data_IF_999139238136
#
_entry.id   IF_999139238136
#
_cell.length_a   1.000
_cell.length_b   1.000
_cell.length_c   1.000
_cell.angle_alpha   90.00
_cell.angle_beta   90.00
_cell.angle_gamma   90.00
#
_symmetry.space_group_name_H-M   'P 1'
#
loop_
_entity.id
_entity.type
_entity.pdbx_description
1 polymer ?
#
# COMPACT_ATOMS: atom_id res chain seq x y z
N UNK A 1 18.30 6.13 3.34
CA UNK A 1 17.23 4.99 3.86
C UNK A 1 17.62 5.23 5.38
N UNK A 2 16.77 5.64 6.15
CA UNK A 2 16.49 4.84 7.69
C UNK A 2 16.04 3.38 7.43
N UNK A 3 16.83 2.90 9.15
CA UNK A 3 16.39 1.31 9.39
C UNK A 3 15.04 0.91 9.52
N UNK A 4 13.89 2.10 9.77
CA UNK A 4 12.92 2.09 10.15
C UNK A 4 11.96 2.26 8.91
N UNK A 5 11.87 3.08 7.76
CA UNK A 5 12.01 2.89 6.82
C UNK A 5 12.20 1.72 5.59
N UNK A 6 13.40 1.02 5.68
CA UNK A 6 13.51 0.10 5.53
C UNK A 6 13.01 -1.37 6.10
N UNK A 7 12.87 -1.48 7.27
CA UNK A 7 12.19 -2.48 7.97
C UNK A 7 11.13 -2.53 7.43
N UNK A 8 9.93 -1.47 7.46
CA UNK A 8 8.56 -1.19 6.78
C UNK A 8 8.48 -1.27 5.50
N UNK A 9 9.21 -1.26 4.56
CA UNK A 9 9.10 -1.42 3.53
C UNK A 9 9.29 -3.14 2.53
N UNK A 10 10.37 -3.50 3.51
CA UNK A 10 10.61 -5.54 3.64
C UNK A 10 9.43 -5.98 4.35
N UNK A 11 8.12 -5.60 5.13
CA UNK A 11 7.27 -6.46 5.46
C UNK A 11 5.89 -6.16 4.45
N UNK A 12 5.97 -5.33 3.39
CA UNK A 12 5.20 -5.13 2.76
C UNK A 12 5.39 -5.86 1.05
N UNK A 13 4.72 -7.37 0.55
CA UNK A 13 5.50 -7.93 -0.45
C UNK A 13 4.87 -6.95 -1.37
N UNK A 14 4.96 -6.07 -2.50
CA UNK A 14 4.79 -5.32 -3.45
C UNK A 14 3.89 -6.23 -4.59
N UNK A 15 4.61 -7.43 -4.61
CA UNK A 15 4.00 -8.62 -5.79
C UNK A 15 2.44 -9.04 -4.95
N UNK A 16 2.18 -8.46 -3.96
CA UNK A 16 0.36 -8.42 -3.79
C UNK A 16 0.14 -7.43 -3.93
N UNK A 17 0.38 -6.51 -4.24
CA UNK A 17 -0.61 -5.09 -4.51
C UNK A 17 0.16 -4.61 -6.29
N UNK A 18 0.47 -5.48 -7.17
CA UNK A 18 0.81 -5.31 -8.13
C UNK A 18 0.76 -6.79 -8.87
N UNK A 19 -0.48 -7.47 -8.75
CA UNK A 19 -0.72 -8.88 -9.61
C UNK A 19 -2.27 -8.35 -10.27
N UNK A 20 -2.57 -9.74 -10.81
CA UNK A 20 -3.99 -9.83 -10.78
C UNK A 20 -4.89 -11.30 -10.97
N UNK A 21 -5.96 -11.10 -10.50
CA UNK A 21 -6.88 -12.48 -10.01
C UNK A 21 -6.71 -12.96 -11.36
N UNK A 22 -6.56 -14.03 -11.51
CA UNK A 22 -6.93 -14.78 -12.63
C UNK A 22 -8.72 -15.05 -12.42
N UNK A 23 -8.98 -15.90 -13.83
CA UNK A 23 -10.40 -16.38 -14.44
C UNK A 23 -11.17 -17.34 -13.42
N UNK A 24 -10.31 -17.99 -12.29
CA UNK A 24 -10.80 -18.58 -11.66
C UNK A 24 -10.55 -18.17 -9.60
N UNK A 25 -10.46 -16.86 -9.81
CA UNK A 25 -9.87 -16.32 -8.30
C UNK A 25 -8.59 -16.64 -7.86
N UNK A 26 -7.46 -17.19 -8.44
CA UNK A 26 -6.06 -17.97 -8.31
C UNK A 26 -5.72 -16.16 -8.55
N UNK A 27 -4.27 -16.21 -7.48
CA UNK A 27 -3.57 -14.67 -7.65
C UNK A 27 -2.37 -14.97 -8.77
N UNK A 28 -2.44 -13.85 -9.75
CA UNK A 28 -1.39 -14.12 -10.74
C UNK A 28 -0.72 -13.02 -10.37
N UNK A 29 0.81 -13.55 -9.82
CA UNK A 29 2.37 -13.17 -9.72
C UNK A 29 2.33 -12.18 -10.68
N UNK A 30 3.11 -11.23 -11.02
CA UNK A 30 3.80 -10.56 -12.04
C UNK A 30 5.14 -10.03 -11.88
N UNK A 31 6.40 -10.64 -12.38
CA UNK A 31 7.50 -10.86 -12.27
C UNK A 31 8.20 -9.44 -12.19
N UNK A 32 7.44 -8.34 -12.73
CA UNK A 32 8.01 -6.71 -12.87
C UNK A 32 8.15 -6.17 -11.29
N UNK A 33 7.53 -7.01 -10.63
CA UNK A 33 7.03 -6.39 -9.09
C UNK A 33 8.46 -6.03 -8.43
N UNK A 34 9.03 -5.93 -8.50
CA UNK A 34 10.20 -6.05 -8.01
C UNK A 34 10.98 -4.92 -8.78
N UNK A 35 10.90 -4.54 -9.79
CA UNK A 35 11.56 -3.64 -10.60
C UNK A 35 11.18 -2.17 -9.87
N UNK A 36 13.00 -1.31 -9.99
CA UNK A 36 12.36 -0.10 -9.51
C UNK A 36 12.09 0.58 -10.51
N UNK A 37 10.47 0.16 -11.33
CA UNK A 37 10.19 1.60 -11.55
C UNK A 37 8.25 1.75 -11.64
N UNK A 38 7.78 2.52 -12.41
CA UNK A 38 6.63 2.67 -11.92
C UNK A 38 5.43 1.36 -12.85
N UNK A 39 4.92 0.66 -12.48
CA UNK A 39 4.27 -0.11 -13.16
C UNK A 39 2.99 0.12 -13.69
N UNK A 40 2.06 -0.10 -14.85
CA UNK A 40 0.86 0.10 -15.28
C UNK A 40 -0.30 -0.60 -14.27
N UNK A 41 -1.21 0.50 -13.85
CA UNK A 41 -2.43 -0.84 -12.84
C UNK A 41 -3.83 -0.39 -13.79
N UNK A 42 -3.67 -0.43 -15.59
CA UNK A 42 -5.01 0.27 -16.29
C UNK A 42 -5.00 1.90 -15.92
N UNK A 43 -6.54 2.21 -16.71
CA UNK A 43 -6.58 3.46 -16.16
C UNK A 43 -5.93 4.86 -16.52
N UNK A 44 -4.72 4.54 -17.21
CA UNK A 44 -3.18 5.88 -17.74
C UNK A 44 -2.75 6.18 -16.18
N UNK A 45 -2.81 4.85 -15.33
CA UNK A 45 -2.18 4.80 -13.94
C UNK A 45 -0.98 4.03 -13.63
N UNK A 46 -0.45 4.27 -12.50
CA UNK A 46 0.96 3.66 -12.18
C UNK A 46 0.59 3.43 -10.50
N UNK A 47 1.11 2.04 -10.66
CA UNK A 47 2.03 1.81 -8.96
C UNK A 47 3.31 2.36 -8.92
N UNK A 48 3.57 3.32 -8.33
CA UNK A 48 4.95 4.07 -8.43
C UNK A 48 5.72 3.20 -8.23
N UNK A 49 6.95 3.64 -8.63
CA UNK A 49 8.34 2.77 -8.36
C UNK A 49 8.97 2.53 -6.61
N UNK A 50 9.67 1.76 -6.32
CA UNK A 50 9.42 1.33 -4.91
C UNK A 50 10.52 2.37 -4.00
N UNK A 51 11.19 3.31 -5.06
CA UNK A 51 12.21 4.21 -4.46
C UNK A 51 11.42 5.43 -3.94
N UNK A 52 10.37 5.89 -4.91
CA UNK A 52 8.99 7.13 -4.44
C UNK A 52 8.26 6.67 -2.98
N UNK A 53 7.94 5.37 -2.83
CA UNK A 53 7.30 4.87 -1.56
C UNK A 53 8.09 4.84 -0.68
N UNK A 54 9.94 4.80 -0.76
CA UNK A 54 10.49 4.93 0.41
C UNK A 54 10.44 6.41 0.67
N UNK A 55 10.63 7.41 -0.72
CA UNK A 55 10.58 9.11 -0.35
C UNK A 55 9.67 9.38 0.60
N UNK A 56 8.55 9.29 0.22
CA UNK A 56 7.50 9.51 0.91
C UNK A 56 7.23 8.87 2.69
N UNK A 57 7.89 7.90 2.59
CA UNK A 57 7.92 7.00 4.28
C UNK A 57 8.67 7.80 4.79
N UNK A 58 9.98 8.74 4.36
CA UNK A 58 10.79 9.26 5.20
C UNK A 58 10.59 10.52 5.31
N UNK A 59 9.91 11.35 4.08
CA UNK A 59 9.39 12.89 4.45
C UNK A 59 8.82 12.75 5.51
N UNK A 60 8.03 11.80 5.74
CA UNK A 60 6.69 11.48 6.72
C UNK A 60 7.02 10.53 7.99
N UNK A 61 8.26 10.21 8.48
CA UNK A 61 8.68 9.34 9.10
C UNK A 61 8.27 10.03 10.75
N UNK A 62 8.61 11.27 11.20
CA UNK A 62 8.18 11.88 11.98
C UNK A 62 6.78 12.15 12.81
N UNK A 63 6.19 11.82 11.56
CA UNK A 63 3.94 12.28 11.59
C UNK A 63 3.86 10.48 11.50
N UNK A 64 4.52 9.57 11.09
CA UNK A 64 3.92 8.21 10.78
C UNK A 64 4.47 7.60 12.09
N UNK A 65 4.05 7.66 13.21
CA UNK A 65 3.79 7.57 14.89
C UNK A 65 2.78 6.81 15.36
N UNK A 66 1.98 6.01 16.08
CA UNK A 66 0.95 5.54 16.67
C UNK A 66 0.15 6.38 17.38
N UNK A 67 -0.90 6.70 17.12
CA UNK A 67 -1.96 7.42 17.53
C UNK A 67 -2.31 8.63 16.48
N UNK A 68 -1.73 8.27 15.23
CA UNK A 68 -1.96 9.72 14.32
C UNK A 68 -3.30 8.68 13.40
N UNK A 69 -3.60 9.83 12.20
CA UNK A 69 -4.27 9.42 11.00
C UNK A 69 -3.83 9.74 9.76
N UNK A 70 -3.49 9.02 8.74
CA UNK A 70 -3.06 9.67 8.03
C UNK A 70 -4.21 9.19 6.63
N UNK A 71 -4.50 10.55 5.89
CA UNK A 71 -4.99 10.42 4.83
C UNK A 71 -4.12 10.05 2.99
N UNK A 72 -4.12 8.92 2.57
CA UNK A 72 -3.54 9.17 0.88
C UNK A 72 -4.94 9.23 -0.01
N UNK A 73 -4.25 10.17 -0.84
CA UNK A 73 -5.21 10.84 -2.06
C UNK A 73 -5.04 10.15 -2.95
N UNK A 74 -5.86 9.52 -3.92
CA UNK A 74 -4.82 8.87 -5.04
C UNK A 74 -4.89 7.46 -4.55
N UNK A 75 -5.14 6.96 -3.62
CA UNK A 75 -4.42 5.67 -3.07
C UNK A 75 -3.90 4.63 -3.91
N UNK A 76 -4.64 4.07 -4.90
CA UNK A 76 -4.31 3.74 -6.21
C UNK A 76 -4.65 1.75 -6.17
N UNK A 77 -3.62 1.30 -6.03
CA UNK A 77 -3.47 0.28 -5.59
C UNK A 77 -3.28 -0.59 -3.84
N UNK A 78 -3.05 0.54 -3.08
CA UNK A 78 -3.46 0.79 -1.74
C UNK A 78 -2.30 0.21 -0.87
N UNK A 79 -1.16 0.42 -1.64
CA UNK A 79 0.33 -0.03 -0.89
C UNK A 79 0.68 1.08 0.16
N UNK A 80 0.95 2.38 -0.52
CA UNK A 80 1.40 3.20 0.48
C UNK A 80 0.30 3.52 1.87
N UNK A 81 -0.95 2.91 1.54
CA UNK A 81 -1.92 2.93 3.17
C UNK A 81 -1.66 1.94 4.07
N UNK A 82 -0.96 0.42 2.94
CA UNK A 82 -0.30 -0.64 4.00
C UNK A 82 0.91 0.08 4.56
N UNK A 83 1.50 0.62 4.14
CA UNK A 83 3.34 1.55 4.52
C UNK A 83 2.71 2.13 5.77
N UNK A 84 1.68 3.09 5.64
CA UNK A 84 1.69 3.87 6.55
C UNK A 84 0.77 3.41 7.96
N UNK A 85 0.38 2.62 7.44
CA UNK A 85 -0.02 1.58 8.64
C UNK A 85 0.80 1.08 9.51
N UNK A 86 1.71 0.12 8.73
CA UNK A 86 2.94 -0.49 9.23
C UNK A 86 4.07 0.45 10.32
N UNK A 87 4.39 1.68 9.62
CA UNK A 87 4.91 2.80 9.84
C UNK A 87 4.35 3.03 11.44
N UNK A 88 3.19 3.12 11.78
CA UNK A 88 1.96 2.95 12.70
C UNK A 88 1.49 2.27 13.33
N UNK A 89 1.84 1.04 13.21
CA UNK A 89 1.17 -0.45 13.62
C UNK A 89 1.17 -0.26 15.57
N UNK A 90 -0.03 -0.03 15.54
CA UNK A 90 -0.07 -0.26 17.04
C UNK A 90 -1.58 -0.68 17.44
N UNK A 91 -1.77 -1.11 18.73
CA UNK A 91 -3.07 -1.09 19.62
C UNK A 91 -4.04 0.13 19.81
N UNK A 92 -3.12 1.44 19.42
CA UNK A 92 -3.76 2.36 20.34
C UNK A 92 -5.23 2.42 19.00
N UNK A 93 -6.55 2.73 19.96
CA UNK A 93 -8.13 2.78 18.79
C UNK A 93 -7.93 4.11 17.86
N UNK A 94 -7.33 5.04 18.23
CA UNK A 94 -7.15 6.16 17.35
C UNK A 94 -6.50 6.26 16.06
N UNK A 95 -5.83 5.57 15.82
CA UNK A 95 -4.69 5.16 14.96
C UNK A 95 -5.25 4.57 13.55
N UNK A 96 -5.48 5.21 12.40
CA UNK A 96 -6.22 4.87 11.00
C UNK A 96 -5.20 5.56 9.83
N UNK A 97 -5.32 4.50 9.16
CA UNK A 97 -5.25 5.06 7.29
C UNK A 97 -6.28 4.91 6.85
N UNK A 98 -6.90 6.38 5.82
CA UNK A 98 -7.69 6.04 5.00
C UNK A 98 -6.78 6.31 3.66
N UNK A 99 -7.46 5.74 2.73
CA UNK A 99 -7.17 5.65 1.39
C UNK A 99 -8.18 6.39 0.58
N UNK A 100 -8.41 7.31 -0.53
CA UNK A 100 -9.26 8.21 -1.08
C UNK A 100 -8.78 7.28 -2.82
N UNK A 101 -9.92 6.94 -3.16
CA UNK A 101 -9.73 6.81 -4.89
C UNK A 101 -11.12 6.88 -5.81
N UNK A 102 -10.81 7.34 -6.73
CA UNK A 102 -11.79 8.32 -7.47
C UNK A 102 -12.54 7.11 -8.46
N UNK A 103 -11.13 6.71 -8.97
CA UNK A 103 -11.56 5.17 -9.71
C UNK A 103 -12.49 4.08 -9.23
N UNK A 104 -13.32 3.90 -8.98
CA UNK A 104 -14.25 2.91 -8.53
C UNK A 104 -13.51 1.23 -8.46
N UNK A 105 -13.07 0.99 -9.91
CA UNK A 105 -12.11 -0.59 -9.81
C UNK A 105 -11.03 -0.45 -9.24
N UNK A 106 -10.17 0.49 -9.40
CA UNK A 106 -9.16 0.78 -8.33
C UNK A 106 -9.29 1.02 -6.66
N UNK A 107 -10.27 1.48 -6.28
CA UNK A 107 -10.37 1.42 -4.97
C UNK A 107 -11.43 0.17 -4.22
N UNK A 108 -12.22 -0.71 -5.07
CA UNK A 108 -12.11 -2.22 -4.83
C UNK A 108 -11.18 -3.01 -4.82
N UNK A 109 -10.30 -2.60 -6.35
CA UNK A 109 -8.75 -4.07 -6.31
C UNK A 109 -8.07 -3.15 -4.93
N UNK A 110 -7.82 -2.24 -4.81
CA UNK A 110 -6.92 -1.77 -3.14
C UNK A 110 -7.63 -2.99 -1.89
N UNK A 111 -8.93 -2.74 -1.96
CA UNK A 111 -9.05 -3.60 -1.01
C UNK A 111 -8.60 -4.95 -0.85
N UNK A 112 -8.79 -5.77 -2.19
CA UNK A 112 -8.77 -6.84 -2.13
C UNK A 112 -7.37 -7.03 -1.88
N UNK A 113 -6.26 -6.22 -2.45
CA UNK A 113 -5.13 -6.26 -2.37
C UNK A 113 -4.54 -6.11 -0.98
N UNK A 114 -5.33 -5.29 -0.35
CA UNK A 114 -5.03 -4.82 1.16
C UNK A 114 -5.81 -6.53 2.46
N UNK A 115 -6.61 -6.44 1.78
CA UNK A 115 -7.30 -8.28 2.31
C UNK A 115 -6.02 -9.31 2.47
N UNK A 116 -5.50 -9.56 1.30
CA UNK A 116 -4.35 -10.59 1.42
C UNK A 116 -3.06 -10.63 2.32
N UNK A 117 -3.57 -9.44 3.22
CA UNK A 117 -2.30 -9.09 4.20
C UNK A 117 -2.95 -8.38 5.50
N UNK A 118 -4.00 -7.64 5.43
CA UNK A 118 -4.61 -6.86 6.60
C UNK A 118 -6.00 -7.15 6.49
N UNK A 119 -6.88 -7.93 6.30
CA UNK A 119 -7.73 -8.24 6.29
C UNK A 119 -8.74 -7.82 7.79
N UNK A 120 -7.90 -8.18 8.96
CA UNK A 120 -8.11 -7.60 10.15
C UNK A 120 -8.24 -6.51 10.74
N UNK A 121 -7.53 -5.74 9.83
CA UNK A 121 -7.19 -4.62 9.63
C UNK A 121 -8.44 -3.24 9.54
N UNK A 122 -8.47 -4.23 7.94
CA UNK A 122 -9.79 -2.96 6.87
C UNK A 122 -11.19 -2.89 8.12
N UNK A 123 -11.52 -2.18 7.64
CA UNK A 123 -12.79 -1.61 8.58
C UNK A 123 -13.68 -0.90 7.48
N UNK A 124 -15.17 -1.46 7.58
CA UNK A 124 -16.25 -0.98 7.09
C UNK A 124 -16.49 0.40 6.96
#
# INVERSE_FOLDING_TARGET
>A
QTEKVAQVMSTIDRGQFWGSDGPNGEYLFNPQSYEDSPQSINYNVVISAPHLHAHVLELLSDKLVPGNKVLDVGSGTGILCAAFWECMKTEHPYTAVVGIEHIDYLAQSSLRNLSRSYEQQLKD
#
